data_IF_356410667094
#
_entry.id   IF_356410667094
#
_cell.length_a   1.000
_cell.length_b   1.000
_cell.length_c   1.000
_cell.angle_alpha   90.00
_cell.angle_beta   90.00
_cell.angle_gamma   90.00
#
_symmetry.space_group_name_H-M   'P 1'
#
loop_
_entity.id
_entity.type
_entity.pdbx_description
1 polymer ?
#
# COMPACT_ATOMS: atom_id res chain seq x y z
N UNK A 1 2.27 -16.00 9.36
CA UNK A 1 2.13 -14.82 9.54
C UNK A 1 3.43 -13.83 10.10
N UNK A 2 4.38 -14.51 10.81
CA UNK A 2 5.44 -14.05 10.95
C UNK A 2 6.93 -13.13 9.66
N UNK A 3 6.71 -13.87 8.81
CA UNK A 3 7.34 -13.34 7.14
C UNK A 3 6.63 -12.37 6.58
N UNK A 4 5.13 -12.41 6.39
CA UNK A 4 4.45 -11.68 5.89
C UNK A 4 4.55 -10.05 6.46
N UNK A 5 4.93 -10.23 8.29
CA UNK A 5 4.49 -9.11 9.06
C UNK A 5 6.23 -8.79 8.75
N UNK A 6 7.15 -9.01 8.73
CA UNK A 6 8.95 -8.24 8.44
C UNK A 6 8.69 -8.00 7.21
N UNK A 7 8.22 -8.83 6.30
CA UNK A 7 8.55 -8.01 4.74
C UNK A 7 7.41 -6.91 4.55
N UNK A 8 6.40 -6.41 5.11
CA UNK A 8 5.33 -5.88 5.19
C UNK A 8 5.91 -4.68 5.93
N UNK A 9 7.11 -4.90 7.35
CA UNK A 9 7.35 -3.50 7.69
C UNK A 9 8.39 -2.82 7.23
N UNK A 10 9.83 -3.74 6.33
CA UNK A 10 10.66 -3.59 5.47
C UNK A 10 10.32 -2.62 4.36
N UNK A 11 9.27 -3.17 3.98
CA UNK A 11 8.75 -2.31 2.57
C UNK A 11 7.90 -0.76 3.09
N UNK A 12 7.31 -0.73 4.03
CA UNK A 12 6.94 0.20 4.68
C UNK A 12 8.17 1.37 5.22
N UNK A 13 9.03 0.98 5.64
CA UNK A 13 10.39 1.87 5.82
C UNK A 13 10.90 2.09 5.03
N UNK A 14 10.86 1.15 3.85
CA UNK A 14 11.63 1.90 2.55
C UNK A 14 10.87 2.68 1.66
N UNK A 15 9.62 2.13 1.58
CA UNK A 15 8.53 3.30 0.81
C UNK A 15 8.39 4.51 1.53
N UNK A 16 8.34 4.44 3.64
CA UNK A 16 8.83 6.07 4.01
C UNK A 16 9.84 6.70 3.93
N UNK A 17 10.95 6.16 3.77
CA UNK A 17 12.22 6.83 3.66
C UNK A 17 12.44 7.62 2.48
N UNK A 18 12.21 7.00 1.73
CA UNK A 18 12.58 6.89 0.39
C UNK A 18 11.44 8.03 0.07
N UNK A 19 10.27 8.37 0.52
CA UNK A 19 9.35 9.38 -0.16
C UNK A 19 9.37 10.48 0.75
N UNK A 20 9.56 10.65 2.09
CA UNK A 20 10.51 11.55 2.53
C UNK A 20 11.83 12.31 2.01
N UNK A 21 12.83 11.35 1.35
CA UNK A 21 13.90 11.98 0.41
C UNK A 21 13.47 12.64 -0.61
N UNK A 22 12.66 11.88 -1.47
CA UNK A 22 11.85 13.00 -2.58
C UNK A 22 10.97 13.91 -1.98
N UNK A 23 10.24 13.43 -1.13
CA UNK A 23 9.61 15.11 -0.80
C UNK A 23 10.36 16.22 -0.23
N UNK A 24 11.10 15.71 0.63
CA UNK A 24 11.99 16.94 1.28
C UNK A 24 12.97 17.96 -0.36
N UNK A 25 13.39 16.78 -0.77
CA UNK A 25 13.86 17.57 -2.06
C UNK A 25 12.60 18.50 -3.18
N UNK A 26 12.06 18.12 -3.16
CA UNK A 26 10.84 19.01 -3.88
C UNK A 26 10.11 20.29 -2.88
N UNK A 27 10.69 19.87 -1.55
CA UNK A 27 10.23 21.27 -0.75
C UNK A 27 11.28 21.95 -0.99
N UNK A 28 12.21 21.54 -0.87
CA UNK A 28 14.07 22.51 -0.71
C UNK A 28 13.91 22.88 -2.01
N UNK A 29 13.34 22.57 -3.14
CA UNK A 29 13.95 23.01 -4.01
C UNK A 29 12.91 22.95 -5.28
N UNK A 30 11.64 23.56 -4.95
CA UNK A 30 10.53 23.33 -5.45
C UNK A 30 10.27 23.89 -7.21
N UNK A 31 11.52 24.27 -7.41
CA UNK A 31 11.22 25.19 -9.15
C UNK A 31 11.91 23.74 -10.25
N UNK A 32 12.91 22.80 -9.21
CA UNK A 32 13.84 21.92 -9.74
C UNK A 32 14.45 20.88 -8.85
N UNK A 33 14.07 20.17 -8.29
CA UNK A 33 13.69 18.95 -7.52
C UNK A 33 14.64 17.86 -8.14
N UNK A 34 15.79 17.73 -7.68
CA UNK A 34 16.44 16.87 -8.67
C UNK A 34 17.02 16.72 -9.81
N UNK A 35 16.70 18.13 -10.64
CA UNK A 35 17.16 18.34 -11.71
C UNK A 35 15.71 18.06 -12.74
N UNK A 36 14.64 17.86 -12.14
CA UNK A 36 13.09 18.05 -12.96
C UNK A 36 12.70 19.29 -13.35
N UNK A 37 12.30 19.62 -14.57
CA UNK A 37 12.42 21.00 -14.85
C UNK A 37 10.49 21.11 -14.49
N UNK A 38 10.04 22.48 -14.31
CA UNK A 38 8.82 22.92 -13.95
C UNK A 38 7.82 22.50 -14.89
N UNK A 39 8.49 22.48 -16.20
CA UNK A 39 7.48 22.39 -17.31
C UNK A 39 6.80 20.89 -17.20
N UNK A 40 7.16 20.23 -16.75
CA UNK A 40 6.73 19.10 -16.41
C UNK A 40 5.49 18.69 -15.82
N UNK A 41 5.14 19.88 -14.96
CA UNK A 41 4.03 20.32 -14.28
C UNK A 41 2.77 20.84 -15.02
N UNK A 42 2.76 21.08 -16.57
CA UNK A 42 2.25 21.95 -17.33
C UNK A 42 0.79 21.36 -17.87
N UNK A 43 0.85 20.16 -16.73
CA UNK A 43 -0.38 19.59 -17.16
C UNK A 43 -1.44 18.59 -15.68
N UNK A 44 -0.68 19.48 -14.41
CA UNK A 44 -0.95 19.61 -13.50
C UNK A 44 -1.39 21.00 -12.88
N UNK A 45 -2.44 21.36 -11.70
CA UNK A 45 -2.75 21.54 -11.41
C UNK A 45 -1.95 23.01 -10.45
N UNK A 46 -0.64 22.66 -10.23
CA UNK A 46 0.46 22.99 -9.10
C UNK A 46 1.26 24.02 -10.37
N UNK A 47 1.65 25.12 -9.71
CA UNK A 47 3.17 25.97 -11.00
C UNK A 47 4.23 25.44 -10.28
N UNK A 48 4.67 24.64 -8.87
CA UNK A 48 5.77 24.32 -8.95
C UNK A 48 5.73 22.82 -7.98
N UNK A 49 7.27 22.34 -7.44
CA UNK A 49 7.10 21.18 -6.64
C UNK A 49 6.67 21.00 -5.24
N UNK A 50 5.83 21.82 -5.05
CA UNK A 50 6.20 22.00 -3.50
C UNK A 50 4.75 21.61 -2.87
N UNK A 51 3.61 21.61 -3.24
CA UNK A 51 2.39 21.30 -2.80
C UNK A 51 2.78 19.58 -2.84
N UNK A 52 2.97 19.01 -4.12
CA UNK A 52 3.26 17.67 -4.25
C UNK A 52 4.62 16.73 -3.24
N UNK A 53 5.41 18.06 -3.03
CA UNK A 53 6.63 17.43 -2.21
C UNK A 53 6.28 17.72 -0.30
N UNK A 54 5.19 18.45 -0.18
CA UNK A 54 4.39 17.76 0.71
C UNK A 54 3.90 17.29 1.15
N UNK A 55 2.92 16.31 0.16
CA UNK A 55 2.01 15.41 0.24
C UNK A 55 2.92 14.36 -0.08
N UNK A 56 3.86 14.44 -1.03
CA UNK A 56 4.72 12.80 -0.87
C UNK A 56 5.60 12.98 0.61
N UNK A 57 6.05 13.75 1.18
CA UNK A 57 6.95 14.10 2.65
C UNK A 57 5.93 13.13 3.95
N UNK A 58 5.35 14.13 4.01
CA UNK A 58 3.84 14.13 5.00
C UNK A 58 2.85 12.95 4.93
N UNK A 59 2.45 13.02 3.99
CA UNK A 59 0.99 11.89 3.75
C UNK A 59 1.79 10.45 3.46
N UNK A 60 2.57 10.28 2.25
CA UNK A 60 3.44 9.02 1.64
C UNK A 60 4.48 9.02 2.80
N UNK A 61 5.67 9.50 3.02
CA UNK A 61 6.52 9.55 4.10
C UNK A 61 6.15 9.28 5.10
N UNK A 62 5.85 10.29 6.08
CA UNK A 62 5.33 10.09 7.82
C UNK A 62 4.32 9.05 7.78
N UNK A 63 3.44 9.01 6.47
CA UNK A 63 2.42 8.19 6.81
C UNK A 63 2.79 6.64 6.95
N UNK A 64 3.75 6.36 5.62
CA UNK A 64 4.44 5.18 5.76
C UNK A 64 5.07 4.74 6.93
N UNK A 65 6.27 5.83 7.54
CA UNK A 65 6.83 5.07 9.03
C UNK A 65 5.91 5.45 10.07
N UNK A 66 4.96 6.15 9.92
CA UNK A 66 4.07 6.17 11.14
C UNK A 66 3.60 4.48 11.13
N UNK A 67 2.90 3.75 9.86
CA UNK A 67 2.61 2.43 9.47
C UNK A 67 3.49 1.65 10.14
N UNK A 68 4.36 1.86 9.73
CA UNK A 68 5.51 0.77 10.57
C UNK A 68 5.63 1.06 12.19
N UNK A 69 5.85 1.96 12.66
CA UNK A 69 6.09 2.05 14.01
C UNK A 69 4.61 1.23 14.17
N UNK A 70 3.25 1.82 14.25
CA UNK A 70 2.18 0.92 14.59
C UNK A 70 2.51 -0.64 14.73
N UNK A 71 3.19 -0.98 13.82
CA UNK A 71 3.78 -2.73 13.46
C UNK A 71 4.37 -2.74 14.23
N UNK A 72 5.59 -2.43 14.92
CA UNK A 72 6.59 -2.94 15.73
C UNK A 72 5.73 -2.61 17.18
N UNK A 73 4.53 -1.80 17.62
CA UNK A 73 3.85 -1.79 18.94
C UNK A 73 2.72 -2.96 18.71
N UNK A 74 2.79 -3.79 17.27
CA UNK A 74 1.41 -4.70 17.77
C UNK A 74 0.09 -3.96 17.83
N UNK A 75 -0.47 -3.00 17.06
CA UNK A 75 -1.62 -2.63 17.09
C UNK A 75 -2.29 -3.74 16.92
N UNK A 76 -3.81 -3.81 17.09
CA UNK A 76 -4.80 -4.94 16.40
C UNK A 76 -5.66 -4.24 15.49
N UNK A 77 -5.24 -3.14 15.16
CA UNK A 77 -5.76 -2.58 13.86
C UNK A 77 -4.97 -2.26 12.21
N UNK A 78 -3.92 -3.13 12.90
CA UNK A 78 -2.50 -3.25 11.91
C UNK A 78 -3.23 -3.67 10.34
N UNK A 79 -4.25 -4.31 9.81
CA UNK A 79 -4.54 -4.75 9.03
C UNK A 79 -5.03 -3.32 7.89
N UNK A 80 -5.48 -2.50 8.81
CA UNK A 80 -6.08 -1.56 7.96
C UNK A 80 -5.57 -0.22 7.98
N UNK A 81 -4.41 -0.08 8.99
CA UNK A 81 -3.52 0.92 8.53
C UNK A 81 -2.54 0.66 7.70
N UNK A 82 -1.89 -0.50 7.37
CA UNK A 82 -1.31 -0.73 6.50
C UNK A 82 -1.91 -0.89 5.24
N UNK A 83 -3.68 -1.16 5.38
CA UNK A 83 -4.18 -1.12 4.05
C UNK A 83 -4.21 0.26 3.37
N UNK A 84 -4.33 1.42 4.46
CA UNK A 84 -4.62 2.23 3.54
C UNK A 84 -3.47 3.05 3.04
N UNK A 85 -2.27 2.85 3.92
CA UNK A 85 -0.43 3.52 3.51
C UNK A 85 -0.37 2.74 2.41
N UNK A 86 -1.21 1.78 1.94
CA UNK A 86 -0.38 0.77 1.06
C UNK A 86 -1.20 1.90 -0.25
N UNK A 87 -2.42 1.43 -0.46
CA UNK A 87 -2.92 2.52 -1.36
C UNK A 87 -3.00 3.77 -1.40
N UNK A 88 -2.59 4.31 -0.38
CA UNK A 88 -2.39 5.79 -0.70
C UNK A 88 -0.96 6.00 -1.55
N UNK A 89 -0.06 5.16 -1.68
CA UNK A 89 1.05 5.07 -2.03
C UNK A 89 0.78 4.45 -3.36
N UNK A 90 -0.28 3.97 -3.93
CA UNK A 90 -0.63 3.27 -5.23
C UNK A 90 -1.39 4.62 -5.82
N UNK A 91 -2.31 5.26 -5.46
CA UNK A 91 -2.97 6.35 -5.33
C UNK A 91 -2.38 7.68 -6.18
N UNK A 92 -1.05 7.95 -5.29
CA UNK A 92 -0.62 8.74 -5.53
C UNK A 92 0.64 8.48 -6.52
N UNK A 93 1.55 7.22 -7.00
CA UNK A 93 1.94 7.01 -7.87
C UNK A 93 1.11 7.24 -9.26
N UNK A 94 -0.06 6.36 -9.36
CA UNK A 94 -1.28 6.82 -10.00
C UNK A 94 -0.99 8.37 -10.75
N UNK A 95 -1.74 9.21 -9.71
CA UNK A 95 -1.56 10.69 -9.76
C UNK A 95 -0.25 11.41 -10.11
N UNK A 96 0.44 10.64 -9.97
CA UNK A 96 2.04 11.81 -10.37
C UNK A 96 2.37 11.31 -11.79
N UNK A 97 1.84 10.14 -12.26
CA UNK A 97 2.26 9.67 -13.95
C UNK A 97 1.23 10.73 -14.36
N UNK A 98 0.00 10.69 -14.05
CA UNK A 98 -1.47 11.42 -15.16
C UNK A 98 -0.50 13.12 -14.76
N UNK A 99 -0.68 13.92 -13.91
CA UNK A 99 0.41 15.09 -13.14
C UNK A 99 1.06 14.93 -14.78
N UNK A 100 2.10 14.46 -14.50
CA UNK A 100 3.39 14.34 -15.05
C UNK A 100 3.72 13.79 -16.46
N UNK A 101 2.12 13.03 -16.50
CA UNK A 101 2.86 12.21 -18.38
C UNK A 101 3.48 11.85 -18.74
N UNK A 102 4.16 11.24 -17.38
CA UNK A 102 5.95 10.77 -17.93
C UNK A 102 5.91 9.53 -16.68
N UNK A 103 6.03 8.15 -17.59
CA UNK A 103 6.67 6.88 -16.86
C UNK A 103 7.98 6.83 -16.54
N UNK A 104 8.68 7.46 -15.33
CA UNK A 104 9.65 7.15 -15.02
C UNK A 104 9.68 5.54 -14.21
N UNK A 105 10.91 4.60 -14.54
CA UNK A 105 11.73 3.39 -14.01
C UNK A 105 10.90 4.04 -12.37
N UNK A 106 11.38 4.75 -11.54
CA UNK A 106 10.76 4.89 -10.01
C UNK A 106 9.49 4.61 -10.23
N UNK A 107 8.70 5.43 -10.78
CA UNK A 107 7.18 5.04 -11.04
C UNK A 107 6.55 3.92 -10.89
N UNK A 108 7.37 3.21 -11.99
CA UNK A 108 6.78 1.08 -11.93
C UNK A 108 7.35 0.83 -10.89
N UNK A 109 8.88 0.72 -10.40
CA UNK A 109 9.45 0.02 -8.85
C UNK A 109 8.22 0.46 -7.80
N UNK A 110 7.84 2.00 -7.58
CA UNK A 110 7.12 2.19 -6.55
C UNK A 110 5.36 2.10 -6.54
N UNK A 111 5.01 1.84 -7.58
CA UNK A 111 3.37 1.25 -7.67
C UNK A 111 4.07 -0.17 -7.44
N UNK A 112 4.74 -1.29 -8.00
CA UNK A 112 4.98 -2.16 -8.02
C UNK A 112 5.00 -2.74 -6.11
N UNK A 113 5.50 -2.22 -5.95
CA UNK A 113 5.99 -2.31 -4.10
C UNK A 113 4.59 -1.57 -3.45
N UNK A 114 3.56 -0.61 -3.69
CA UNK A 114 2.26 -0.29 -3.38
C UNK A 114 1.57 -1.67 -3.52
N UNK A 115 1.59 -2.39 -4.65
CA UNK A 115 0.48 -3.25 -4.77
C UNK A 115 1.16 -4.64 -3.86
N UNK A 116 2.21 -4.58 -3.35
CA UNK A 116 2.49 -5.63 -3.07
C UNK A 116 2.19 -5.72 -1.38
N UNK A 117 2.09 -4.34 -1.27
CA UNK A 117 2.28 -3.87 0.23
C UNK A 117 0.34 -3.93 0.35
N UNK A 118 -0.07 -3.75 -0.54
CA UNK A 118 -1.29 -3.86 -0.61
C UNK A 118 -2.29 -5.35 -0.03
N UNK A 119 -1.52 -6.04 -0.87
CA UNK A 119 -1.47 -7.76 -1.15
C UNK A 119 -1.29 -8.39 0.28
N UNK A 120 0.11 -7.75 0.80
CA UNK A 120 0.05 -8.18 2.01
C UNK A 120 -0.47 -7.85 3.00
N UNK A 121 -1.13 -6.37 2.94
CA UNK A 121 -2.03 -5.60 4.82
C UNK A 121 -2.89 -6.67 4.53
N UNK A 122 -3.58 -6.70 2.90
CA UNK A 122 -5.15 -7.34 2.79
C UNK A 122 -4.73 -9.20 3.52
N UNK A 123 -3.83 -10.01 3.19
CA UNK A 123 -3.81 -11.17 3.90
C UNK A 123 -3.46 -10.72 5.35
N UNK A 124 -2.84 -9.50 5.83
CA UNK A 124 -2.61 -9.53 7.00
C UNK A 124 -4.38 -9.22 8.15
N UNK A 125 -4.99 -8.22 7.55
CA UNK A 125 -6.47 -8.09 7.90
C UNK A 125 -7.43 -9.16 7.66
N UNK A 126 -6.92 -10.30 6.81
CA UNK A 126 -7.64 -11.80 6.88
C UNK A 126 -7.38 -12.16 8.16
N UNK A 127 -5.97 -12.06 8.04
CA UNK A 127 -5.31 -13.04 9.40
C UNK A 127 -6.10 -12.50 10.76
N UNK A 128 -6.27 -11.13 10.76
CA UNK A 128 -6.62 -10.51 12.25
C UNK A 128 -8.22 -10.55 12.55
N UNK A 129 -8.82 -10.89 11.67
CA UNK A 129 -10.10 -11.35 11.18
C UNK A 129 -11.13 -9.86 11.09
N UNK A 130 -10.46 -8.48 10.83
CA UNK A 130 -11.39 -7.32 10.62
C UNK A 130 -11.89 -6.99 9.55
N UNK A 131 -12.80 -6.36 9.54
CA UNK A 131 -14.02 -6.39 8.56
C UNK A 131 -13.25 -5.99 6.97
N UNK A 132 -13.82 -6.24 5.46
CA UNK A 132 -14.78 -7.36 5.29
C UNK A 132 -14.42 -8.51 5.72
N UNK A 133 -13.55 -9.58 6.15
CA UNK A 133 -13.28 -10.60 6.19
C UNK A 133 -14.65 -11.61 6.54
N UNK A 134 -14.89 -11.38 7.36
CA UNK A 134 -16.62 -12.48 7.50
C UNK A 134 -17.41 -12.66 6.37
N UNK A 135 -17.50 -11.59 5.84
CA UNK A 135 -18.34 -11.09 4.51
C UNK A 135 -17.87 -12.22 3.76
N UNK A 136 -16.65 -11.81 2.90
CA UNK A 136 -16.32 -12.69 2.14
C UNK A 136 -16.10 -14.14 2.79
N UNK A 137 -15.88 -14.35 3.95
CA UNK A 137 -15.48 -16.18 3.95
C UNK A 137 -17.03 -16.42 3.68
N UNK A 138 -18.53 -15.62 4.17
CA UNK A 138 -19.11 -16.81 4.26
C UNK A 138 -19.64 -16.47 2.60
N UNK A 139 -19.60 -15.13 1.74
CA UNK A 139 -19.75 -15.37 0.48
C UNK A 139 -18.83 -16.95 -0.18
N UNK A 140 -17.48 -17.06 -0.22
CA UNK A 140 -17.26 -17.97 -0.35
C UNK A 140 -17.37 -19.25 0.03
N UNK A 141 -17.82 -19.33 1.28
CA UNK A 141 -18.37 -20.58 1.89
C UNK A 141 -19.87 -21.15 0.93
N UNK A 142 -21.11 -20.25 0.99
CA UNK A 142 -21.88 -19.96 0.01
C UNK A 142 -22.16 -20.22 -1.88
N UNK A 143 -21.32 -19.90 -2.13
CA UNK A 143 -20.54 -19.88 -3.80
C UNK A 143 -19.87 -21.45 -3.58
N UNK A 144 -18.98 -22.42 -2.52
CA UNK A 144 -18.40 -23.29 -2.50
C UNK A 144 -19.88 -24.73 -2.49
N UNK A 145 -20.60 -23.95 -2.03
CA UNK A 145 -22.39 -24.93 -1.40
C UNK A 145 -22.70 -24.98 -3.05
N UNK A 146 -22.66 -24.08 -3.44
CA UNK A 146 -23.71 -23.73 -4.94
C UNK A 146 -23.18 -24.58 -6.11
N UNK A 147 -21.69 -24.53 -6.03
CA UNK A 147 -20.62 -24.75 -7.11
C UNK A 147 -19.58 -25.85 -6.48
N UNK A 148 -19.87 -27.18 -5.86
CA UNK A 148 -19.13 -27.72 -5.44
C UNK A 148 -17.99 -28.81 -6.03
N UNK A 149 -18.33 -28.48 -7.53
CA UNK A 149 -17.45 -29.27 -8.80
C UNK A 149 -16.62 -28.57 -9.46
N UNK A 150 -16.36 -27.22 -9.08
CA UNK A 150 -15.62 -26.09 -9.47
C UNK A 150 -14.33 -25.85 -9.09
N UNK A 151 -13.37 -26.06 -9.72
CA UNK A 151 -11.88 -26.53 -8.79
C UNK A 151 -11.75 -25.17 -8.42
N UNK A 152 -11.76 -24.14 -9.27
CA UNK A 152 -10.86 -22.70 -8.87
C UNK A 152 -11.68 -21.97 -7.28
N UNK A 153 -12.89 -22.55 -7.03
CA UNK A 153 -13.46 -21.96 -5.94
C UNK A 153 -13.30 -23.09 -4.98
N UNK A 154 -13.01 -23.90 -5.01
CA UNK A 154 -12.17 -24.74 -3.61
C UNK A 154 -10.90 -24.46 -3.54
N UNK A 155 -10.51 -24.16 -4.39
CA UNK A 155 -8.93 -23.92 -4.29
C UNK A 155 -8.95 -22.24 -4.20
N UNK A 156 -9.48 -21.01 -4.30
CA UNK A 156 -9.76 -19.79 -3.45
C UNK A 156 -10.54 -20.20 -1.97
N UNK A 157 -11.44 -21.20 -1.35
CA UNK A 157 -12.05 -21.20 -0.38
C UNK A 157 -10.87 -22.00 0.59
N UNK A 158 -9.88 -23.00 0.83
CA UNK A 158 -8.63 -23.67 0.72
C UNK A 158 -7.85 -22.54 0.75
N UNK A 159 -7.14 -21.75 0.18
CA UNK A 159 -6.60 -20.12 0.50
C UNK A 159 -7.13 -19.66 1.25
N UNK A 160 -8.32 -19.04 1.56
CA UNK A 160 -8.91 -17.82 2.15
C UNK A 160 -8.60 -18.51 3.85
N UNK A 161 -9.34 -20.04 4.15
CA UNK A 161 -9.67 -20.73 5.09
C UNK A 161 -8.18 -20.88 6.20
N UNK A 162 -7.39 -21.16 5.02
CA UNK A 162 -5.96 -21.47 5.58
C UNK A 162 -5.47 -19.78 6.14
N UNK A 163 -5.39 -18.78 5.78
CA UNK A 163 -4.91 -17.58 5.84
C UNK A 163 -5.88 -17.51 7.36
N UNK A 164 -7.27 -17.39 7.62
CA UNK A 164 -7.95 -17.07 8.49
C UNK A 164 -7.96 -18.06 9.72
N UNK A 165 -7.36 -19.47 9.64
CA UNK A 165 -7.28 -20.08 10.66
C UNK A 165 -5.76 -19.89 11.19
N UNK A 166 -4.76 -18.87 10.28
CA UNK A 166 -3.26 -18.80 11.45
C UNK A 166 -3.65 -18.00 12.21
N UNK A 167 -4.63 -17.32 12.99
CA UNK A 167 -4.65 -16.28 14.14
C UNK A 167 -5.12 -17.23 14.78
N UNK A 168 -5.68 -18.71 14.58
CA UNK A 168 -6.50 -19.15 16.06
C UNK A 168 -5.12 -19.72 16.98
N UNK A 169 -3.78 -19.41 16.96
CA UNK A 169 -2.49 -19.63 17.77
C UNK A 169 -2.39 -18.25 18.75
N UNK A 170 -3.37 -18.00 19.26
CA UNK A 170 -2.77 -16.84 20.18
C UNK A 170 -3.59 -17.08 21.89
#
# INVERSE_FOLDING_TARGET
>A
MKKTFRLLLGLHLFVGIGAMGGGMMAILFPEGPGGMPVDALNNSPFQDYLIPGIILFAVIGLGNVFCALTMLLKSKYQGYISSIFSWALVFWIIVQCIMLRIVASLHVIYLMIGLVQALLSAILLFAQHLFPTGIILTVIMKLEDRLPNHKFIKNIGKIFMRIYDTDGLR
#
